data_IF_491409144945
#
_entry.id   IF_491409144945
#
_cell.length_a   1.000
_cell.length_b   1.000
_cell.length_c   1.000
_cell.angle_alpha   90.00
_cell.angle_beta   90.00
_cell.angle_gamma   90.00
#
_symmetry.space_group_name_H-M   'P 1'
#
loop_
_entity.id
_entity.type
_entity.pdbx_description
1 polymer ?
#
# COMPACT_ATOMS: atom_id res chain seq x y z
N UNK A 1 -0.53 3.76 14.25
CA UNK A 1 -1.24 2.08 14.68
C UNK A 1 -0.18 1.22 15.05
N UNK A 2 1.13 0.66 14.46
CA UNK A 2 2.16 -0.26 15.26
C UNK A 2 3.32 0.63 15.47
N UNK A 3 3.49 2.39 15.73
CA UNK A 3 4.30 3.19 15.91
C UNK A 3 4.65 2.82 17.44
N UNK A 4 3.76 1.92 18.16
CA UNK A 4 3.73 1.86 19.46
C UNK A 4 3.31 0.81 20.19
N UNK A 5 3.84 -0.04 21.21
CA UNK A 5 3.38 -1.34 21.30
C UNK A 5 1.56 -1.81 21.29
N UNK A 6 1.31 -3.14 20.99
CA UNK A 6 0.00 -3.06 20.69
C UNK A 6 -0.23 -4.67 21.68
N UNK A 7 -1.48 -4.80 22.32
CA UNK A 7 -1.72 -5.84 23.12
C UNK A 7 -2.27 -7.30 22.35
N UNK A 8 -2.16 -6.70 21.10
CA UNK A 8 -2.63 -7.97 19.74
C UNK A 8 -1.92 -7.04 18.57
N UNK A 9 -1.35 -8.68 17.65
CA UNK A 9 -0.81 -8.23 16.52
C UNK A 9 -1.81 -7.44 15.60
N UNK A 10 -1.47 -5.78 15.28
CA UNK A 10 -1.92 -5.28 14.20
C UNK A 10 -1.23 -5.74 12.63
N UNK A 11 -2.22 -6.08 11.90
CA UNK A 11 -1.20 -6.34 10.87
C UNK A 11 -2.67 -5.98 9.47
N UNK A 12 -2.40 -5.80 8.00
CA UNK A 12 -3.48 -5.64 6.86
C UNK A 12 -3.82 -6.60 6.15
N UNK A 13 -5.58 -6.51 5.95
CA UNK A 13 -6.21 -7.37 4.99
C UNK A 13 -6.54 -6.36 3.54
N UNK A 14 -5.56 -6.06 2.66
CA UNK A 14 -5.70 -5.09 2.07
C UNK A 14 -6.27 -5.75 0.74
N UNK A 15 -7.26 -4.97 -0.16
CA UNK A 15 -7.55 -5.70 -1.48
C UNK A 15 -7.43 -4.25 -2.25
N UNK A 16 -8.24 -3.20 -2.09
CA UNK A 16 -8.04 -2.20 -2.94
C UNK A 16 -6.89 -1.26 -2.57
N UNK A 17 -5.86 -1.54 -1.67
CA UNK A 17 -4.91 -0.66 -1.11
C UNK A 17 -3.78 -1.48 -1.90
N UNK A 18 -3.59 -2.13 -2.05
CA UNK A 18 -2.41 -3.58 -2.77
C UNK A 18 -2.50 -3.19 -4.24
N UNK A 19 -4.11 -3.46 -4.54
CA UNK A 19 -4.36 -3.89 -6.07
C UNK A 19 -4.76 -2.47 -6.93
N UNK A 20 -4.85 -0.95 -6.41
CA UNK A 20 -5.49 -0.28 -7.67
C UNK A 20 -4.07 0.25 -8.19
N UNK A 21 -3.08 0.42 -7.40
CA UNK A 21 -1.95 0.69 -8.39
C UNK A 21 -1.49 -0.57 -9.29
N UNK A 22 -1.59 -1.76 -8.89
CA UNK A 22 -1.10 -2.90 -9.99
C UNK A 22 -1.84 -2.70 -11.08
N UNK A 23 -3.75 -2.84 -10.72
CA UNK A 23 -4.60 -2.74 -11.79
C UNK A 23 -4.03 -1.24 -12.86
N UNK A 24 -3.90 -0.52 -12.46
CA UNK A 24 -3.65 0.80 -13.03
C UNK A 24 -2.57 0.74 -13.77
N UNK A 25 -1.44 -0.38 -13.69
CA UNK A 25 -0.08 -0.10 -13.86
C UNK A 25 -0.19 -1.20 -15.03
N UNK A 26 -0.76 -2.07 -15.04
CA UNK A 26 -1.23 -3.41 -15.71
C UNK A 26 -2.03 -3.49 -16.56
N UNK A 27 -3.41 -2.66 -16.87
CA UNK A 27 -4.08 -2.23 -17.80
C UNK A 27 -4.73 -3.54 -18.87
N UNK A 28 -4.37 -4.93 -18.21
CA UNK A 28 -5.05 -5.63 -19.16
C UNK A 28 -3.50 -6.07 -20.27
N UNK A 29 -2.81 -5.13 -20.38
CA UNK A 29 -1.54 -5.52 -21.17
C UNK A 29 -0.46 -6.53 -20.84
N UNK A 30 -0.30 -7.82 -21.77
CA UNK A 30 1.04 -8.72 -20.63
C UNK A 30 1.93 -8.28 -20.69
N UNK A 31 2.62 -7.32 -21.52
CA UNK A 31 3.75 -6.35 -21.69
C UNK A 31 3.73 -5.66 -20.59
N UNK A 32 3.14 -5.25 -19.86
CA UNK A 32 2.67 -4.45 -18.67
C UNK A 32 2.67 -5.30 -17.37
N UNK A 33 3.27 -6.90 -17.34
CA UNK A 33 2.68 -8.26 -16.34
C UNK A 33 4.11 -7.55 -15.18
N UNK A 34 5.25 -7.54 -15.85
CA UNK A 34 6.81 -7.25 -14.70
C UNK A 34 6.50 -5.93 -14.40
N UNK A 35 6.39 -4.92 -15.01
CA UNK A 35 6.32 -3.35 -14.11
C UNK A 35 4.82 -3.64 -12.90
N UNK A 36 3.69 -4.21 -13.38
CA UNK A 36 2.74 -4.19 -12.55
C UNK A 36 3.44 -5.14 -11.02
N UNK A 37 3.90 -6.26 -11.40
CA UNK A 37 4.14 -6.90 -10.14
C UNK A 37 5.57 -6.13 -9.65
N UNK A 38 6.18 -5.32 -10.13
CA UNK A 38 6.94 -4.74 -9.06
C UNK A 38 5.94 -3.58 -8.21
N UNK A 39 5.25 -3.14 -9.04
CA UNK A 39 4.28 -1.80 -8.37
C UNK A 39 3.76 -2.99 -7.40
N UNK A 40 3.01 -4.16 -7.39
CA UNK A 40 2.69 -4.85 -6.02
C UNK A 40 3.63 -5.07 -5.26
N UNK A 41 5.03 -5.24 -5.61
CA UNK A 41 6.30 -5.83 -4.32
C UNK A 41 6.78 -4.45 -3.54
N UNK A 42 6.42 -3.40 -4.20
CA UNK A 42 6.79 -2.27 -3.48
C UNK A 42 5.57 -1.78 -2.63
N UNK A 43 4.09 -2.48 -2.86
CA UNK A 43 3.37 -1.99 -2.17
C UNK A 43 3.47 -3.05 -0.80
N UNK A 44 3.83 -4.06 -0.82
CA UNK A 44 4.09 -5.39 -0.07
C UNK A 44 5.41 -4.87 0.80
N UNK A 45 6.20 -4.64 -0.07
CA UNK A 45 7.11 -4.34 1.08
C UNK A 45 7.12 -3.01 2.17
N UNK A 46 6.39 -1.92 1.65
CA UNK A 46 5.60 -0.76 2.24
C UNK A 46 4.93 -1.04 3.55
N UNK A 47 3.93 -1.98 3.24
CA UNK A 47 2.54 -2.45 3.77
C UNK A 47 3.57 -3.40 5.05
N UNK A 48 3.99 -3.61 4.74
CA UNK A 48 5.16 -5.05 5.73
C UNK A 48 6.02 -4.09 6.70
N UNK A 49 6.73 -3.20 6.34
CA UNK A 49 7.50 -2.05 6.86
C UNK A 49 6.32 -1.70 7.72
N UNK A 50 5.03 -1.23 7.68
CA UNK A 50 4.23 -0.90 8.92
C UNK A 50 3.61 -1.92 9.76
N UNK A 51 3.42 -2.68 9.14
CA UNK A 51 3.20 -4.01 10.10
C UNK A 51 4.42 -3.28 11.24
N UNK A 52 5.63 -3.80 11.09
CA UNK A 52 6.58 -3.35 12.24
C UNK A 52 6.65 -2.36 12.86
N UNK A 53 5.87 -0.86 12.02
CA UNK A 53 6.11 0.36 12.83
C UNK A 53 6.83 1.03 12.36
N UNK A 54 7.92 0.88 10.93
CA UNK A 54 8.64 1.32 10.77
C UNK A 54 9.40 1.62 8.93
N UNK A 55 7.66 1.73 8.82
CA UNK A 55 7.39 2.72 7.50
C UNK A 55 7.16 3.76 7.09
N UNK A 56 8.47 4.54 6.10
CA UNK A 56 8.48 5.92 6.10
C UNK A 56 7.97 6.26 4.73
N UNK A 57 7.41 7.72 4.71
CA UNK A 57 6.55 7.62 3.34
C UNK A 57 8.11 8.31 2.10
N UNK A 58 9.03 8.78 3.14
CA UNK A 58 10.27 8.73 2.17
C UNK A 58 10.54 8.13 0.63
N UNK A 59 10.39 9.05 -0.09
CA UNK A 59 10.61 8.49 -1.77
C UNK A 59 9.58 7.37 -2.14
N UNK A 60 8.42 7.87 -1.56
CA UNK A 60 7.18 7.42 -1.87
C UNK A 60 6.57 8.72 -3.35
N UNK A 61 5.54 7.98 -4.32
CA UNK A 61 5.34 8.57 -5.41
C UNK A 61 4.27 10.00 -5.15
N UNK A 62 4.36 10.99 -5.35
CA UNK A 62 3.17 12.08 -4.94
C UNK A 62 1.91 11.87 -4.73
N UNK A 63 1.48 10.78 -6.38
CA UNK A 63 0.08 10.06 -6.14
C UNK A 63 -0.37 9.36 -5.38
N UNK A 64 1.04 8.43 -4.51
CA UNK A 64 0.72 7.72 -3.22
C UNK A 64 0.29 8.37 -1.74
N UNK A 65 1.00 9.87 -1.74
CA UNK A 65 1.02 10.74 -0.62
C UNK A 65 -0.64 11.63 -0.94
N UNK A 66 -1.40 11.61 -2.02
CA UNK A 66 -2.85 11.53 -2.21
C UNK A 66 -3.64 10.61 -1.25
N UNK A 67 -3.62 10.59 -0.20
CA UNK A 67 -4.22 9.97 0.60
C UNK A 67 -5.90 9.23 0.07
N UNK A 68 -5.93 8.16 0.27
CA UNK A 68 -7.42 7.50 -0.88
C UNK A 68 -8.98 8.09 0.20
N UNK A 69 -8.24 9.26 1.50
CA UNK A 69 -9.53 9.13 1.97
C UNK A 69 -10.27 9.93 1.24
N UNK A 70 -11.15 9.42 1.50
CA UNK A 70 -12.79 10.35 1.03
C UNK A 70 -13.93 10.46 2.79
N UNK A 71 -14.32 12.17 2.72
CA UNK A 71 -14.55 12.64 4.17
C UNK A 71 -16.04 11.82 3.95
N UNK A 72 -15.91 11.31 5.24
CA UNK A 72 -17.47 11.04 5.73
C UNK A 72 -17.41 9.68 6.63
N UNK A 73 -16.39 8.88 6.53
CA UNK A 73 -16.10 7.96 7.20
C UNK A 73 -16.33 8.43 9.00
N UNK A 74 -16.95 8.12 9.45
CA UNK A 74 -16.80 8.56 10.75
C UNK A 74 -16.94 7.40 11.68
N UNK A 75 -15.77 7.30 12.64
CA UNK A 75 -15.22 6.00 13.50
C UNK A 75 -16.20 5.91 14.53
#
# INVERSE_FOLDING_TARGET
MNQSPNPWHVSFSYARALQNTVLKTWKGQPENVETAQKALLIRAKANSMAQLGRYSAEGENEEAKKGMFQKGYTY
#
